data_IF_432850547128
#
_entry.id   IF_432850547128
#
_cell.length_a   1.000
_cell.length_b   1.000
_cell.length_c   1.000
_cell.angle_alpha   90.00
_cell.angle_beta   90.00
_cell.angle_gamma   90.00
#
_symmetry.space_group_name_H-M   'P 1'
#
loop_
_entity.id
_entity.type
_entity.pdbx_description
1 polymer ?
#
# COMPACT_ATOMS: atom_id res chain seq x y z
N UNK A 1 12.15 -10.07 -2.11
CA UNK A 1 11.53 -11.33 -1.17
C UNK A 1 10.98 -10.76 0.63
N UNK A 2 11.77 -10.18 0.90
CA UNK A 2 11.72 -9.19 2.24
C UNK A 2 10.34 -8.08 2.46
N UNK A 3 9.95 -6.88 1.24
CA UNK A 3 9.17 -6.30 1.19
C UNK A 3 7.89 -6.96 0.53
N UNK A 4 8.20 -8.57 -0.21
CA UNK A 4 7.10 -9.00 -0.34
C UNK A 4 5.95 -9.45 0.91
N UNK A 5 7.15 -10.47 1.57
CA UNK A 5 6.89 -11.04 2.82
C UNK A 5 6.30 -10.17 3.97
N UNK A 6 6.66 -8.61 4.60
CA UNK A 6 6.55 -7.62 4.92
C UNK A 6 5.18 -7.02 4.34
N UNK A 7 4.94 -7.30 3.38
CA UNK A 7 3.50 -6.55 2.79
C UNK A 7 2.59 -7.90 3.14
N UNK A 8 3.20 -9.15 2.83
CA UNK A 8 2.41 -10.30 3.22
C UNK A 8 1.83 -10.08 4.83
N UNK A 9 2.59 -9.99 5.66
CA UNK A 9 2.27 -9.96 7.15
C UNK A 9 1.06 -8.88 7.64
N UNK A 10 1.74 -7.99 6.55
CA UNK A 10 0.64 -6.51 6.69
C UNK A 10 -0.66 -7.13 6.19
N UNK A 11 -0.73 -8.34 5.20
CA UNK A 11 -1.61 -8.57 4.95
C UNK A 11 -2.73 -10.03 5.57
N UNK A 12 -1.86 -10.17 6.52
CA UNK A 12 -2.38 -11.14 7.46
C UNK A 12 -2.92 -10.71 8.98
N UNK A 13 -3.10 -9.16 9.02
CA UNK A 13 -3.52 -8.50 9.71
C UNK A 13 -4.72 -7.93 9.35
N UNK A 14 -5.19 -8.21 7.93
CA UNK A 14 -6.47 -8.26 7.32
C UNK A 14 -7.44 -8.74 7.53
N UNK A 15 -7.63 -9.44 8.07
CA UNK A 15 -8.67 -10.14 8.54
C UNK A 15 -10.03 -9.43 9.35
N UNK A 16 -9.58 -8.39 10.42
CA UNK A 16 -11.03 -7.70 10.71
C UNK A 16 -10.70 -6.35 9.70
N UNK A 17 -9.75 -5.92 8.86
CA UNK A 17 -10.54 -4.87 7.87
C UNK A 17 -11.14 -5.84 6.60
N UNK A 18 -10.99 -7.15 6.22
CA UNK A 18 -12.11 -7.45 5.53
C UNK A 18 -13.13 -7.17 5.57
N UNK A 19 -14.17 -6.99 6.72
CA UNK A 19 -15.54 -7.04 6.99
C UNK A 19 -15.79 -5.37 6.36
N UNK A 20 -14.74 -4.35 6.19
CA UNK A 20 -15.24 -3.30 5.79
C UNK A 20 -14.90 -2.70 4.72
N UNK A 21 -13.93 -3.56 3.97
CA UNK A 21 -13.79 -3.08 2.24
C UNK A 21 -14.31 -4.32 1.59
N UNK A 22 -15.06 -5.11 1.40
CA UNK A 22 -15.55 -6.28 0.75
C UNK A 22 -17.41 -5.71 0.61
N UNK A 23 -17.61 -4.80 0.07
CA UNK A 23 -18.76 -4.11 -0.34
C UNK A 23 -19.73 -5.65 -1.53
N UNK A 24 -19.24 -6.20 -1.41
CA UNK A 24 -19.61 -7.66 -2.51
C UNK A 24 -18.62 -8.56 -2.24
N UNK A 25 -19.38 -10.15 -1.55
CA UNK A 25 -18.94 -11.47 -1.08
C UNK A 25 -18.26 -11.92 -2.72
N UNK A 26 -17.59 -11.78 -3.55
CA UNK A 26 -17.31 -11.58 -5.22
C UNK A 26 -16.55 -11.00 -5.41
N UNK A 27 -16.13 -9.78 -4.50
CA UNK A 27 -14.93 -8.48 -4.89
C UNK A 27 -14.02 -8.77 -3.60
N UNK A 28 -13.12 -9.75 -3.38
CA UNK A 28 -12.60 -9.48 -2.50
C UNK A 28 -11.34 -9.41 -2.84
N UNK A 29 -10.51 -9.51 -3.98
CA UNK A 29 -9.56 -9.17 -4.06
C UNK A 29 -9.09 -7.66 -3.96
N UNK A 30 -7.99 -7.48 -3.35
CA UNK A 30 -7.25 -6.06 -3.17
C UNK A 30 -6.03 -5.89 -3.96
N UNK A 31 -5.80 -4.78 -3.83
CA UNK A 31 -4.48 -4.07 -4.91
C UNK A 31 -3.64 -3.76 -3.47
N UNK A 32 -2.61 -3.88 -3.76
CA UNK A 32 -1.43 -3.46 -2.73
C UNK A 32 -0.80 -2.68 -2.93
N UNK A 33 -0.19 -1.76 -2.19
CA UNK A 33 0.39 -0.44 -2.56
C UNK A 33 1.84 -0.27 -1.47
N UNK A 34 2.74 -0.10 -1.48
CA UNK A 34 3.94 0.38 -0.51
C UNK A 34 4.31 1.83 -0.96
N UNK A 35 4.59 2.55 -0.05
CA UNK A 35 5.69 3.98 0.13
C UNK A 35 5.97 4.19 1.31
N UNK A 36 7.32 4.76 1.48
CA UNK A 36 8.54 4.77 0.28
C UNK A 36 8.83 3.52 -0.39
N UNK A 37 9.13 3.04 -1.25
CA UNK A 37 10.20 2.57 -2.05
C UNK A 37 11.43 2.87 -1.90
N UNK A 38 12.78 3.15 -1.38
CA UNK A 38 13.82 3.64 -1.67
C UNK A 38 14.68 3.18 -1.30
N UNK A 39 16.32 3.54 -2.32
CA UNK A 39 17.31 2.72 -1.81
C UNK A 39 17.95 2.93 -0.83
N UNK A 40 18.97 1.82 -0.03
CA UNK A 40 19.52 2.62 1.31
C UNK A 40 20.41 4.37 1.04
N UNK A 41 21.09 4.35 0.06
CA UNK A 41 21.90 5.47 0.35
C UNK A 41 21.05 6.73 -0.46
N UNK A 42 19.54 6.55 -1.13
CA UNK A 42 18.86 7.81 -1.16
C UNK A 42 17.89 7.96 0.61
N UNK A 43 17.67 6.97 1.12
CA UNK A 43 17.19 6.74 2.24
C UNK A 43 17.68 7.84 3.38
N UNK A 44 19.34 8.41 3.20
CA UNK A 44 19.98 8.97 4.31
C UNK A 44 19.70 10.49 3.99
N UNK A 45 19.40 11.09 2.70
CA UNK A 45 19.59 12.05 2.52
C UNK A 45 18.43 12.80 2.04
N UNK A 46 17.18 12.40 2.08
CA UNK A 46 16.17 12.65 1.56
C UNK A 46 15.10 12.37 2.83
N UNK A 47 14.49 13.91 3.40
CA UNK A 47 13.54 13.09 4.35
C UNK A 47 12.01 13.20 3.74
N UNK A 48 11.42 12.56 3.62
CA UNK A 48 10.17 12.29 3.05
C UNK A 48 8.88 12.36 3.69
N UNK A 49 8.06 13.68 3.44
CA UNK A 49 7.18 14.30 4.44
C UNK A 49 5.85 12.64 4.25
N UNK A 50 4.99 13.09 5.07
CA UNK A 50 3.74 12.17 5.40
C UNK A 50 3.17 12.08 4.04
N UNK A 51 2.61 13.55 3.89
CA UNK A 51 1.58 13.76 2.90
C UNK A 51 2.49 13.17 1.18
N UNK A 52 3.74 13.72 1.14
CA UNK A 52 4.50 13.31 0.10
C UNK A 52 4.37 11.61 -0.22
N UNK A 53 4.62 10.75 0.88
CA UNK A 53 4.10 9.58 1.41
C UNK A 53 2.75 9.31 0.37
N UNK A 54 1.98 9.70 1.47
CA UNK A 54 0.81 9.24 1.12
C UNK A 54 0.29 9.65 -0.49
N UNK A 55 0.75 10.64 -0.87
CA UNK A 55 0.18 10.44 -2.73
C UNK A 55 1.15 9.78 -3.65
N UNK A 56 2.85 8.98 -3.41
CA UNK A 56 3.08 7.96 -4.10
C UNK A 56 2.31 7.28 -4.09
N UNK A 57 1.95 6.27 -2.84
CA UNK A 57 1.18 5.29 -2.03
C UNK A 57 -0.21 5.23 -3.70
N UNK A 58 -0.53 6.07 -4.50
CA UNK A 58 -1.82 5.97 -5.46
C UNK A 58 -1.11 5.78 -7.11
N UNK A 59 0.28 5.95 -6.77
CA UNK A 59 1.18 5.88 -8.27
C UNK A 59 1.04 4.54 -8.85
N UNK A 60 1.19 3.44 -9.83
CA UNK A 60 0.61 2.84 -10.55
C UNK A 60 2.14 2.23 -10.10
N UNK A 61 3.12 3.04 -10.00
CA UNK A 61 4.56 2.22 -9.98
C UNK A 61 5.02 2.07 -8.04
N UNK A 62 3.97 2.00 -7.27
CA UNK A 62 4.23 1.42 -5.94
C UNK A 62 3.50 0.26 -5.84
N UNK A 63 2.54 -0.05 -7.08
CA UNK A 63 1.64 -0.72 -7.06
C UNK A 63 1.91 -2.12 -6.87
N UNK A 64 1.78 -3.27 -5.98
CA UNK A 64 2.56 -4.66 -5.67
C UNK A 64 2.04 -5.58 -7.62
N UNK A 65 0.70 -5.12 -7.68
CA UNK A 65 0.38 -5.78 -9.35
C UNK A 65 0.79 -4.96 -10.30
N UNK A 66 0.49 -6.16 -11.41
CA UNK A 66 1.06 -5.40 -12.98
C UNK A 66 -0.80 -4.93 -13.33
N UNK A 67 -0.85 -3.86 -12.93
CA UNK A 67 -1.65 -3.35 -13.20
C UNK A 67 -1.98 -1.78 -13.05
N UNK A 68 -2.54 -1.14 -13.58
CA UNK A 68 -2.91 0.40 -13.53
C UNK A 68 -4.21 1.11 -12.76
N UNK A 69 -3.98 1.61 -11.36
CA UNK A 69 -5.62 1.51 -11.01
C UNK A 69 -5.98 2.35 -11.38
N UNK A 70 -5.08 3.35 -12.36
CA UNK A 70 -5.87 5.03 -12.97
C UNK A 70 -7.20 4.16 -14.01
N UNK A 71 -7.43 3.20 -13.92
CA UNK A 71 -7.90 2.31 -15.29
C UNK A 71 -9.63 1.70 -14.24
N UNK A 72 -9.71 2.11 -12.92
CA UNK A 72 -10.98 1.80 -12.62
C UNK A 72 -11.09 2.63 -11.07
N UNK A 73 -12.10 2.53 -10.26
CA UNK A 73 -12.01 3.16 -9.18
C UNK A 73 -11.72 2.47 -7.89
N UNK A 74 -11.55 2.92 -6.86
CA UNK A 74 -11.26 2.17 -5.70
C UNK A 74 -12.59 2.30 -5.02
N UNK A 75 -12.70 1.18 -4.67
CA UNK A 75 -14.04 0.79 -3.96
C UNK A 75 -14.40 1.29 -2.47
N UNK A 76 -13.15 1.22 -1.88
CA UNK A 76 -12.85 1.15 -0.52
C UNK A 76 -10.68 1.54 -0.62
N UNK A 77 -10.56 1.93 0.07
CA UNK A 77 -9.20 2.27 0.62
C UNK A 77 -8.74 2.31 2.29
N UNK A 78 -7.66 1.61 2.45
CA UNK A 78 -6.89 1.76 4.11
C UNK A 78 -5.43 1.88 4.21
N UNK A 79 -4.94 3.54 4.36
CA UNK A 79 -3.45 3.35 4.86
C UNK A 79 -3.23 3.62 6.00
N UNK A 80 -2.00 2.38 6.24
CA UNK A 80 -1.22 1.84 7.41
C UNK A 80 0.00 2.63 7.27
N UNK A 81 -0.16 3.94 8.22
CA UNK A 81 1.28 4.45 8.54
C UNK A 81 2.25 3.89 9.35
N UNK A 82 3.57 3.52 9.44
CA UNK A 82 4.53 3.50 10.20
C UNK A 82 5.02 4.25 10.29
N UNK A 83 6.19 4.36 11.67
CA UNK A 83 6.81 5.65 11.55
C UNK A 83 7.61 5.59 13.17
N UNK A 84 8.73 6.30 13.28
CA UNK A 84 9.26 6.28 15.10
C UNK A 84 8.52 7.78 14.88
N UNK A 85 8.14 8.07 15.82
CA UNK A 85 8.09 9.22 16.55
C UNK A 85 8.96 10.06 16.96
#
# INVERSE_FOLDING_TARGET
MEIIDLCLDHVKKLAEIKINLVPYPRIHFMLLSYAPVVSAAKAYHEQLLVPEIANVVFDPTSVMAKCDPRHGEYMACCLTYHGVQ
#
